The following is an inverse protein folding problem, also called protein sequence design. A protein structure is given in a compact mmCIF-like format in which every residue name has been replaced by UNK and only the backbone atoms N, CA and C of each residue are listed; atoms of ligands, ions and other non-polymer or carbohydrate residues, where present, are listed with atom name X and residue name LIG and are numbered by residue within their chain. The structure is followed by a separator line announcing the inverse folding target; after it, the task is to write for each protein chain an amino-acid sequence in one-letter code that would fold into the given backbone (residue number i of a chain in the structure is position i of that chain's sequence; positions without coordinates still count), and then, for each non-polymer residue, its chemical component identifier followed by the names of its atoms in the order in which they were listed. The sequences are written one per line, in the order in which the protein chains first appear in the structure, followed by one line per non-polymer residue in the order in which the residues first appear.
data_IF_902838049695
#
_entry.id   IF_902838049695
#
_cell.length_a   1.000
_cell.length_b   1.000
_cell.length_c   1.000
_cell.angle_alpha   90.00
_cell.angle_beta   90.00
_cell.angle_gamma   90.00
#
_symmetry.space_group_name_H-M   'P 1'
#
loop_
_entity.id
_entity.type
_entity.pdbx_description
1 polymer ?
#
# COMPACT_ATOMS: atom_id res chain seq x y z
N UNK A 1 -18.41 -12.81 -63.36
CA UNK A 1 -17.59 -13.77 -62.89
C UNK A 1 -18.02 -13.16 -61.81
N UNK A 2 -19.08 -13.97 -61.09
CA UNK A 2 -19.21 -13.58 -59.44
C UNK A 2 -18.28 -14.17 -58.26
N UNK A 3 -17.28 -13.20 -57.69
CA UNK A 3 -16.90 -13.75 -56.63
C UNK A 3 -17.35 -13.88 -55.54
N UNK A 4 -17.55 -15.38 -55.04
CA UNK A 4 -18.47 -15.72 -53.86
C UNK A 4 -17.61 -15.13 -52.56
N UNK A 5 -18.02 -14.54 -51.66
CA UNK A 5 -17.46 -13.57 -50.74
C UNK A 5 -17.63 -14.87 -49.81
N UNK A 6 -16.82 -15.90 -49.28
CA UNK A 6 -16.86 -16.78 -48.29
C UNK A 6 -16.98 -16.20 -46.67
N UNK A 7 -18.27 -15.85 -46.19
CA UNK A 7 -18.48 -15.30 -44.71
C UNK A 7 -18.03 -16.37 -43.72
N UNK A 8 -16.84 -16.22 -43.05
CA UNK A 8 -16.01 -16.78 -42.37
C UNK A 8 -17.22 -17.00 -41.28
N UNK A 9 -18.40 -17.23 -40.77
CA UNK A 9 -19.31 -17.32 -39.98
C UNK A 9 -18.45 -18.65 -38.69
N UNK A 10 -17.86 -17.75 -37.52
CA UNK A 10 -17.28 -18.49 -36.57
C UNK A 10 -18.30 -19.25 -35.93
N UNK A 11 -18.31 -20.40 -35.65
CA UNK A 11 -19.72 -21.19 -35.10
C UNK A 11 -19.57 -20.65 -33.63
N UNK A 12 -19.46 -19.95 -32.93
CA UNK A 12 -19.58 -19.32 -31.91
C UNK A 12 -20.44 -17.74 -32.04
N UNK A 13 -21.00 -17.27 -30.29
CA UNK A 13 -21.97 -16.49 -30.69
C UNK A 13 -20.92 -14.85 -30.46
N UNK A 14 -19.73 -15.00 -31.23
CA UNK A 14 -18.90 -14.17 -30.71
C UNK A 14 -18.31 -13.96 -32.38
N UNK A 15 -18.42 -12.54 -33.44
CA UNK A 15 -17.73 -12.80 -34.57
C UNK A 15 -15.89 -12.57 -34.04
N UNK A 16 -15.25 -12.92 -35.10
CA UNK A 16 -13.59 -12.29 -35.10
C UNK A 16 -13.45 -10.95 -35.13
N UNK A 17 -14.36 -9.99 -35.27
CA UNK A 17 -13.94 -8.66 -34.47
C UNK A 17 -14.36 -8.34 -33.33
N UNK A 18 -15.32 -9.04 -32.56
CA UNK A 18 -15.50 -8.79 -31.00
C UNK A 18 -14.47 -9.76 -30.70
N UNK A 19 -14.10 -11.05 -31.18
CA UNK A 19 -12.86 -11.25 -30.06
C UNK A 19 -11.15 -10.36 -30.32
N UNK A 20 -11.33 -9.84 -31.34
CA UNK A 20 -10.08 -8.89 -31.32
C UNK A 20 -10.16 -7.45 -30.28
N UNK A 21 -11.34 -7.19 -30.26
CA UNK A 21 -11.56 -5.57 -29.70
C UNK A 21 -11.41 -6.30 -28.29
N UNK A 22 -11.88 -7.70 -27.96
CA UNK A 22 -11.52 -8.15 -26.23
C UNK A 22 -10.53 -8.00 -26.11
N UNK A 23 -9.74 -8.78 -26.90
CA UNK A 23 -8.42 -9.12 -26.75
C UNK A 23 -7.11 -8.10 -26.58
N UNK A 24 -7.62 -7.11 -27.56
CA UNK A 24 -6.91 -5.90 -27.25
C UNK A 24 -7.62 -4.63 -26.24
N UNK A 25 -8.44 -4.87 -25.59
CA UNK A 25 -9.05 -4.19 -24.65
C UNK A 25 -8.51 -4.97 -23.21
N UNK A 26 -7.80 -6.34 -23.43
CA UNK A 26 -7.28 -7.26 -22.45
C UNK A 26 -6.05 -6.81 -22.19
N UNK A 27 -5.47 -6.56 -23.38
CA UNK A 27 -4.06 -6.23 -23.13
C UNK A 27 -3.77 -4.83 -23.08
N UNK A 28 -5.05 -4.05 -22.77
CA UNK A 28 -4.56 -2.98 -22.44
C UNK A 28 -4.91 -2.32 -20.72
N UNK A 29 -5.70 -3.56 -20.43
CA UNK A 29 -6.12 -3.86 -19.20
C UNK A 29 -4.66 -4.14 -18.07
N UNK A 30 -3.96 -4.90 -18.32
CA UNK A 30 -3.27 -5.75 -18.15
C UNK A 30 -1.96 -4.51 -17.15
N UNK A 31 -1.89 -3.26 -17.49
CA UNK A 31 -1.19 -2.19 -16.64
C UNK A 31 -1.89 -1.94 -15.30
N UNK A 32 -3.50 -1.71 -15.60
CA UNK A 32 -4.28 -1.18 -14.34
C UNK A 32 -4.54 -2.44 -13.60
N UNK A 33 -4.51 -3.45 -14.28
CA UNK A 33 -4.93 -4.73 -13.30
C UNK A 33 -3.70 -5.27 -12.20
N UNK A 34 -2.16 -5.07 -12.80
CA UNK A 34 -0.94 -4.52 -12.19
C UNK A 34 -1.17 -3.88 -10.99
N UNK A 35 -1.37 -2.51 -11.29
CA UNK A 35 -1.74 -1.80 -10.10
C UNK A 35 -2.60 -2.20 -9.23
N UNK A 36 -3.61 -2.69 -9.36
CA UNK A 36 -4.90 -3.41 -8.60
C UNK A 36 -4.11 -4.13 -7.64
N UNK A 37 -3.18 -5.13 -8.22
CA UNK A 37 -2.73 -6.16 -8.02
C UNK A 37 -1.89 -5.52 -6.57
N UNK A 38 -0.89 -5.11 -6.68
CA UNK A 38 0.50 -3.87 -5.98
C UNK A 38 -0.58 -3.29 -4.88
N UNK A 39 -1.67 -2.63 -4.99
CA UNK A 39 -2.70 -1.78 -4.45
C UNK A 39 -3.20 -3.89 -3.55
N UNK A 40 -3.51 -4.81 -3.87
CA UNK A 40 -3.51 -6.17 -2.88
C UNK A 40 -2.93 -6.25 -2.08
N UNK A 41 -1.47 -6.43 -2.60
CA UNK A 41 -0.18 -6.50 -2.01
C UNK A 41 -0.27 -5.65 -0.63
N UNK A 42 -0.13 -4.58 -1.11
CA UNK A 42 -0.24 -3.69 0.09
C UNK A 42 -0.76 -3.67 0.79
N UNK A 43 -2.41 -3.49 0.66
CA UNK A 43 -2.96 -3.91 1.69
C UNK A 43 -3.35 -4.88 2.37
N UNK A 44 -2.49 -6.02 1.85
CA UNK A 44 -2.65 -7.50 2.91
C UNK A 44 -1.68 -7.05 3.92
N UNK A 45 -0.49 -6.81 2.86
CA UNK A 45 1.06 -6.72 4.12
C UNK A 45 0.51 -5.47 5.47
N UNK A 46 -0.10 -4.21 4.93
CA UNK A 46 -0.57 -3.35 5.83
C UNK A 46 -1.97 -3.88 6.78
N UNK A 47 -2.46 -4.82 6.15
CA UNK A 47 -3.68 -5.51 7.28
C UNK A 47 -3.33 -6.60 7.94
N UNK A 48 -2.33 -7.19 7.77
CA UNK A 48 -1.67 -8.18 8.55
C UNK A 48 -0.98 -7.56 9.61
N UNK A 49 0.25 -6.23 9.54
CA UNK A 49 0.62 -5.21 10.43
C UNK A 49 -0.72 -4.72 11.16
N UNK A 50 -1.76 -4.34 10.78
CA UNK A 50 -2.62 -3.70 11.36
C UNK A 50 -3.27 -5.00 12.70
N UNK A 51 -3.53 -6.06 12.06
CA UNK A 51 -4.38 -7.19 12.55
C UNK A 51 -3.10 -7.58 13.62
N UNK A 52 -2.18 -7.64 13.94
CA UNK A 52 -0.83 -7.92 14.62
C UNK A 52 -0.84 -6.87 15.76
N UNK A 53 -1.26 -6.10 15.91
CA UNK A 53 -1.10 -4.86 16.02
C UNK A 53 -2.25 -4.29 16.77
N UNK A 54 -3.27 -5.28 16.45
CA UNK A 54 -4.80 -5.03 17.19
C UNK A 54 -4.78 -5.19 19.22
N UNK A 55 -4.54 -6.31 19.19
CA UNK A 55 -4.45 -6.61 20.62
C UNK A 55 -3.01 -6.04 21.44
N UNK A 56 -2.21 -5.39 20.96
CA UNK A 56 -1.81 -4.23 21.73
C UNK A 56 -2.38 -2.73 21.75
N UNK A 57 -3.21 -2.47 21.61
CA UNK A 57 -4.14 -0.88 20.89
C UNK A 57 -4.67 -0.69 21.73
N UNK A 58 -5.17 -1.92 23.21
CA UNK A 58 -6.31 -1.72 24.19
C UNK A 58 -5.50 -1.45 25.51
N UNK A 59 -4.43 -1.50 25.40
CA UNK A 59 -3.09 -1.40 26.16
C UNK A 59 -2.20 0.27 26.39
N UNK A 60 -2.55 0.81 24.62
CA UNK A 60 -1.57 2.16 24.64
C UNK A 60 -2.29 2.84 23.86
N UNK A 61 -2.55 3.94 23.60
CA UNK A 61 -3.13 5.34 23.16
C UNK A 61 -2.68 5.60 22.07
N UNK A 62 -1.04 4.99 21.72
CA UNK A 62 -0.37 4.89 20.39
C UNK A 62 -0.35 3.41 19.96
N UNK A 63 -1.07 2.55 20.32
CA UNK A 63 -1.21 1.51 19.50
C UNK A 63 -2.76 1.65 18.57
N UNK A 64 -3.13 1.87 20.17
CA UNK A 64 -4.90 2.12 19.74
C UNK A 64 -4.63 3.37 18.32
N UNK A 65 -3.94 4.24 18.23
CA UNK A 65 -3.79 5.59 16.99
C UNK A 65 -3.56 4.80 15.66
N UNK A 66 -2.63 4.16 16.03
CA UNK A 66 -1.37 3.39 14.54
C UNK A 66 -2.39 2.29 14.23
N UNK A 67 -3.28 1.50 15.19
CA UNK A 67 -4.13 0.41 14.63
C UNK A 67 -5.28 0.59 13.58
N UNK A 68 -6.11 2.13 14.13
CA UNK A 68 -6.98 2.50 13.28
C UNK A 68 -6.61 3.49 12.24
N UNK A 69 -5.06 3.98 12.18
CA UNK A 69 -4.60 4.52 11.08
C UNK A 69 -4.17 3.28 9.79
N UNK A 70 -3.63 2.39 10.51
CA UNK A 70 -3.52 1.20 9.34
C UNK A 70 -4.28 1.05 9.01
N UNK A 71 -5.70 0.12 9.74
CA UNK A 71 -6.95 -0.07 9.51
C UNK A 71 -7.70 0.59 8.40
N UNK A 72 -7.55 2.11 8.91
CA UNK A 72 -8.13 2.88 7.13
C UNK A 72 -7.08 2.38 5.92
N UNK A 73 -5.91 2.66 6.42
CA UNK A 73 -5.37 2.68 4.60
C UNK A 73 -5.04 1.51 4.43
N UNK A 74 -5.29 0.15 5.17
CA UNK A 74 -5.75 -1.18 4.35
C UNK A 74 -7.08 -0.89 3.84
N UNK A 75 -8.35 -0.41 4.60
CA UNK A 75 -9.19 -0.13 3.76
C UNK A 75 -9.22 0.07 2.48
N UNK A 76 -8.88 1.23 2.62
CA UNK A 76 -8.77 2.31 1.35
C UNK A 76 -7.95 1.40 0.37
N UNK A 77 -6.79 0.86 0.55
CA UNK A 77 -6.11 -0.08 -0.45
C UNK A 77 -6.78 -0.64 -1.41
N UNK A 78 -7.83 -1.68 -0.19
CA UNK A 78 -8.57 -2.46 -1.25
C UNK A 78 -10.11 -1.55 -1.34
N UNK A 79 -10.47 -1.19 -1.12
CA UNK A 79 -11.08 -0.12 -1.59
C UNK A 79 -10.49 0.37 -3.24
N UNK A 80 -9.81 1.38 -3.15
CA UNK A 80 -9.04 1.50 -4.36
C UNK A 80 -8.55 0.24 -5.23
N UNK A 81 -8.31 -0.94 -5.18
CA UNK A 81 -7.88 -1.83 -5.78
C UNK A 81 -9.37 -2.42 -6.71
N UNK A 82 -10.41 -2.13 -5.97
CA UNK A 82 -12.21 -2.77 -6.11
C UNK A 82 -12.05 -1.45 -7.42
N UNK A 83 -11.93 -0.27 -7.03
CA UNK A 83 -12.49 0.91 -8.21
C UNK A 83 -11.17 1.00 -9.52
N UNK A 84 -10.20 0.12 -9.16
CA UNK A 84 -8.98 0.12 -10.31
C UNK A 84 -9.35 -0.90 -11.00
N UNK A 85 -10.38 -2.00 -10.69
CA UNK A 85 -10.70 -3.13 -11.48
C UNK A 85 -12.13 -3.13 -12.10
N UNK A 86 -12.71 -1.59 -11.52
CA UNK A 86 -14.03 -1.05 -12.03
C UNK A 86 -13.82 -0.41 -13.37
N UNK A 87 -12.18 0.29 -13.69
CA UNK A 87 -11.82 1.16 -14.49
C UNK A 87 -12.44 2.55 -13.51
N UNK A 88 -12.16 2.49 -12.88
CA UNK A 88 -12.64 3.69 -11.93
C UNK A 88 -11.41 4.95 -12.31
N UNK A 89 -11.76 6.34 -13.42
CA UNK A 89 -10.42 6.97 -13.26
C UNK A 89 -9.80 7.43 -12.07
N UNK A 90 -10.88 7.84 -11.02
CA UNK A 90 -10.16 8.21 -10.08
C UNK A 90 -9.78 7.74 -8.85
N UNK A 91 -9.88 6.25 -9.49
CA UNK A 91 -9.07 5.41 -8.38
C UNK A 91 -7.44 5.23 -7.80
N UNK A 92 -6.83 5.81 -9.26
CA UNK A 92 -5.22 5.95 -8.76
C UNK A 92 -4.97 6.97 -8.14
N UNK A 93 -6.02 7.77 -7.94
CA UNK A 93 -5.79 9.21 -7.25
C UNK A 93 -6.40 9.27 -6.14
N UNK A 94 -7.21 8.41 -5.93
CA UNK A 94 -7.29 7.59 -4.23
C UNK A 94 -6.31 7.18 -3.89
N UNK A 95 -5.50 6.12 -4.22
CA UNK A 95 -4.23 5.27 -3.69
C UNK A 95 -3.38 5.87 -3.67
N UNK A 96 -3.31 7.11 -4.07
CA UNK A 96 -2.01 7.72 -4.47
C UNK A 96 -1.69 8.88 -2.82
N UNK A 97 -2.95 9.44 -2.84
CA UNK A 97 -3.02 9.88 -1.56
C UNK A 97 -3.37 8.84 -0.31
N UNK A 98 -4.14 7.51 -0.44
CA UNK A 98 -3.83 6.98 0.43
C UNK A 98 -1.81 6.71 1.00
N UNK A 99 -1.26 6.58 0.16
CA UNK A 99 0.23 6.10 -0.03
C UNK A 99 0.63 7.34 1.18
N UNK A 100 0.41 8.65 0.30
CA UNK A 100 0.80 9.76 1.56
C UNK A 100 0.46 9.63 2.58
N UNK A 101 -1.12 9.46 2.91
CA UNK A 101 -1.91 9.35 4.18
C UNK A 101 -0.84 8.48 5.10
N UNK A 102 -0.61 7.29 4.46
CA UNK A 102 0.15 6.01 5.18
C UNK A 102 1.95 6.75 5.04
N UNK A 103 2.32 7.31 4.74
CA UNK A 103 3.79 7.77 4.59
C UNK A 103 3.80 9.35 6.05
N UNK A 104 2.58 9.90 6.27
CA UNK A 104 2.25 10.85 7.10
C UNK A 104 2.30 9.87 8.29
N UNK A 105 1.22 9.64 8.75
CA UNK A 105 1.18 8.13 9.70
C UNK A 105 2.21 7.57 10.21
N UNK A 106 3.65 7.11 9.59
CA UNK A 106 4.60 6.03 10.09
C UNK A 106 5.50 7.53 10.43
N UNK A 107 5.57 8.78 9.50
CA UNK A 107 6.55 9.73 9.63
C UNK A 107 6.33 10.20 10.93
N UNK A 108 5.00 10.52 11.15
CA UNK A 108 4.18 11.14 12.81
C UNK A 108 4.42 10.72 14.19
N UNK A 109 4.39 8.73 13.37
CA UNK A 109 4.46 8.06 14.77
C UNK A 109 6.30 7.69 14.96
N UNK A 110 7.15 7.78 13.88
CA UNK A 110 8.44 7.63 14.07
C UNK A 110 9.00 8.74 14.98
N UNK A 111 8.32 9.88 14.27
CA UNK A 111 9.06 11.41 15.08
C UNK A 111 8.50 11.33 16.24
N UNK A 112 7.38 11.05 16.53
CA UNK A 112 7.26 10.75 18.00
C UNK A 112 7.79 10.09 18.82
N UNK A 113 7.99 8.48 18.36
CA UNK A 113 9.36 7.57 19.32
C UNK A 113 10.27 7.97 19.87
N UNK A 114 10.80 8.98 18.36
CA UNK A 114 12.56 9.61 18.53
C UNK A 114 11.75 10.30 19.72
N UNK A 115 11.05 11.55 19.73
CA UNK A 115 10.99 12.29 21.05
C UNK A 115 10.65 11.83 22.42
N UNK A 116 10.04 10.81 22.47
CA UNK A 116 9.37 10.19 23.92
C UNK A 116 11.28 9.49 24.36
N UNK A 117 11.67 8.58 23.66
CA UNK A 117 12.87 7.92 23.52
C UNK A 117 14.17 8.74 23.88
N UNK A 118 14.02 10.19 23.25
CA UNK A 118 15.36 11.04 23.24
C UNK A 118 15.20 11.74 24.24
N UNK A 119 13.80 11.86 25.20
CA UNK A 119 14.02 13.35 26.15
C UNK A 119 13.64 12.06 27.56
N UNK A 120 13.09 10.97 27.54
CA UNK A 120 12.61 9.93 28.17
C UNK A 120 13.76 9.09 29.12
N UNK A 121 13.87 8.65 30.14
CA UNK A 121 15.05 8.07 30.72
C UNK A 121 15.25 6.72 30.05
N UNK A 122 15.76 5.81 29.58
CA UNK A 122 16.17 4.43 29.07
C UNK A 122 15.47 3.66 30.29
N UNK A 123 14.41 3.01 29.42
CA UNK A 123 13.44 1.57 30.40
C UNK A 123 14.20 1.22 31.28
N UNK A 124 15.68 1.08 31.25
CA UNK A 124 15.52 0.29 31.96
C UNK A 124 17.26 0.84 32.85
N UNK A 125 17.17 2.73 33.11
CA UNK A 125 17.93 3.22 33.66
C UNK A 125 17.30 3.48 35.18
N UNK A 126 16.22 2.71 34.99
CA UNK A 126 15.58 2.82 36.56
C UNK A 126 16.08 1.83 37.47
N UNK A 127 16.04 0.88 36.19
CA UNK A 127 16.47 -1.18 36.79
C UNK A 127 18.23 -1.25 37.17
N UNK A 128 18.39 -0.39 36.30
CA UNK A 128 20.40 -0.31 36.32
C UNK A 128 20.79 0.33 37.68
N UNK A 129 19.73 1.52 37.98
CA UNK A 129 20.78 2.17 39.20
C UNK A 129 20.12 1.09 40.29
N UNK A 130 18.93 0.78 40.29
CA UNK A 130 18.53 -0.50 41.64
C UNK A 130 19.25 -1.52 41.86
N UNK A 131 20.47 -1.97 41.01
CA UNK A 131 20.87 -3.41 40.36
C UNK A 131 22.37 -3.00 40.38
N UNK A 132 22.95 -2.47 41.26
CA UNK A 132 24.83 -2.36 40.84
C UNK A 132 25.57 -3.38 39.92
N UNK A 133 25.02 -5.05 40.32
CA UNK A 133 25.85 -6.15 39.72
C UNK A 133 25.53 -5.96 38.30
N UNK A 134 24.85 -5.36 37.58
CA UNK A 134 23.95 -5.17 36.48
C UNK A 134 24.46 -3.97 35.34
N UNK A 135 24.81 -3.25 36.38
CA UNK A 135 25.63 -2.02 36.18
C UNK A 135 27.37 -2.36 35.80
N UNK A 136 27.96 -3.35 36.13
CA UNK A 136 28.72 -4.13 35.88
C UNK A 136 29.36 -4.69 34.56
N UNK A 137 28.21 -5.50 34.31
CA UNK A 137 28.13 -6.37 32.98
C UNK A 137 27.95 -5.62 31.74
N UNK A 138 27.16 -3.99 31.69
CA UNK A 138 27.09 -3.19 30.58
C UNK A 138 28.35 -1.87 30.93
N UNK A 139 29.54 -1.81 32.04
CA UNK A 139 30.03 -0.99 31.73
C UNK A 139 29.67 0.19 32.19
N UNK A 140 28.36 0.85 32.04
CA UNK A 140 27.63 1.89 33.23
C UNK A 140 26.38 1.97 32.43
N UNK A 141 25.11 2.67 33.25
CA UNK A 141 24.42 2.91 33.10
C UNK A 141 23.35 3.88 31.62
N UNK A 142 24.73 5.09 32.12
CA UNK A 142 24.65 6.16 31.25
C UNK A 142 25.35 5.78 29.90
N UNK A 143 26.41 4.53 29.42
CA UNK A 143 26.82 4.41 28.15
C UNK A 143 25.72 3.01 27.81
N UNK A 144 24.92 2.59 28.39
CA UNK A 144 24.12 1.89 27.58
C UNK A 144 22.71 3.03 27.51
N UNK A 145 22.15 4.00 28.70
CA UNK A 145 21.31 4.59 27.64
C UNK A 145 21.53 5.36 26.77
N UNK A 146 22.84 5.76 26.46
CA UNK A 146 23.31 6.34 24.86
C UNK A 146 23.31 5.38 23.96
N UNK A 147 24.20 4.31 23.90
CA UNK A 147 24.13 3.24 22.94
C UNK A 147 22.13 3.12 22.70
N UNK A 148 21.54 3.00 23.21
CA UNK A 148 20.12 2.48 23.16
C UNK A 148 19.14 4.03 22.75
N UNK A 149 20.05 5.16 22.47
CA UNK A 149 19.56 6.10 22.49
C UNK A 149 19.94 6.72 20.58
N UNK A 150 21.14 5.65 20.65
CA UNK A 150 21.76 5.74 19.17
C UNK A 150 21.15 4.88 18.65
N UNK A 151 20.44 3.89 19.02
CA UNK A 151 19.82 2.57 18.15
C UNK A 151 18.70 3.14 17.82
N UNK A 152 17.37 3.45 18.59
CA UNK A 152 16.96 4.13 18.61
C UNK A 152 16.38 4.92 17.31
N UNK A 153 17.59 6.20 17.69
CA UNK A 153 17.91 7.28 16.33
C UNK A 153 18.18 6.85 15.37
N UNK A 154 19.22 5.57 14.83
CA UNK A 154 19.67 5.37 13.61
C UNK A 154 17.85 4.30 13.21
N UNK A 155 17.47 4.01 14.18
CA UNK A 155 16.36 2.70 13.50
C UNK A 155 15.46 3.50 12.81
N UNK A 156 14.53 4.42 13.77
CA UNK A 156 13.61 5.22 13.70
C UNK A 156 14.00 6.22 12.27
N UNK A 157 14.88 6.70 11.92
CA UNK A 157 15.64 7.69 10.95
C UNK A 157 15.99 6.90 9.91
N UNK A 158 16.29 5.59 9.92
CA UNK A 158 16.28 4.36 8.81
C UNK A 158 14.93 4.63 8.54
N UNK A 159 13.62 4.04 9.58
CA UNK A 159 12.42 3.70 9.15
C UNK A 159 11.88 5.03 8.19
N UNK A 160 11.69 6.23 8.48
CA UNK A 160 11.55 7.29 8.39
C UNK A 160 11.92 7.75 6.72
N UNK A 161 13.62 7.45 6.30
CA UNK A 161 14.23 7.48 5.09
C UNK A 161 13.32 6.37 3.87
N UNK A 162 13.54 5.28 4.67
CA UNK A 162 12.90 4.09 3.40
C UNK A 162 11.61 4.39 3.61
N UNK A 163 10.87 4.25 4.55
CA UNK A 163 9.22 4.72 4.21
C UNK A 163 8.90 6.27 3.07
N UNK A 164 9.61 7.29 3.46
CA UNK A 164 9.58 8.23 2.43
C UNK A 164 9.88 7.71 0.85
N UNK A 165 10.94 7.52 0.56
CA UNK A 165 11.39 6.66 -0.44
C UNK A 165 10.42 5.73 -1.32
N UNK A 166 9.82 4.64 -0.39
CA UNK A 166 9.04 3.97 -0.92
C UNK A 166 7.62 4.02 -1.08
N UNK A 167 6.78 4.91 -0.20
CA UNK A 167 5.94 5.64 -0.01
C UNK A 167 5.41 6.57 -0.98
N UNK A 168 6.41 7.18 -1.23
CA UNK A 168 6.67 8.46 -2.36
C UNK A 168 6.86 7.69 -3.89
N UNK A 169 7.76 7.23 -4.25
CA UNK A 169 7.59 6.38 -5.41
C UNK A 169 6.13 5.72 -5.18
N UNK A 170 5.63 4.53 -4.39
CA UNK A 170 4.56 4.15 -4.67
C UNK A 170 3.03 5.41 -4.72
N UNK A 171 3.14 6.45 -4.32
CA UNK A 171 2.04 7.67 -4.29
C UNK A 171 2.58 8.21 -5.66
N UNK A 172 3.60 8.50 -6.27
CA UNK A 172 3.94 8.81 -7.84
C UNK A 172 3.31 7.69 -8.92
N UNK A 173 3.53 6.80 -8.09
CA UNK A 173 3.13 5.38 -9.09
C UNK A 173 2.06 5.43 -9.67
N UNK A 174 0.82 5.34 -8.69
CA UNK A 174 -0.82 5.74 -8.43
C UNK A 174 -1.08 6.88 -9.52
N UNK A 175 -0.33 7.98 -9.07
CA UNK A 175 -0.71 9.55 -9.82
C UNK A 175 -0.32 8.90 -11.16
N UNK A 176 0.61 8.13 -11.35
CA UNK A 176 0.66 8.36 -12.86
C UNK A 176 -0.34 7.33 -13.70
N UNK A 177 -0.57 6.50 -12.71
CA UNK A 177 -1.38 5.56 -13.62
C UNK A 177 -3.13 5.98 -14.22
N UNK A 178 -3.47 7.07 -13.59
CA UNK A 178 -4.58 8.12 -13.91
C UNK A 178 -4.54 8.32 -15.53
N UNK A 179 -3.79 8.48 -16.26
CA UNK A 179 -3.32 8.62 -17.82
C UNK A 179 -3.96 7.16 -18.75
N UNK A 180 -3.81 5.97 -18.07
CA UNK A 180 -3.41 4.74 -18.44
C UNK A 180 -5.03 4.24 -18.25
N UNK A 181 -5.50 4.46 -17.47
CA UNK A 181 -7.09 4.33 -17.08
C UNK A 181 -8.07 5.61 -18.28
N UNK A 182 -7.72 6.36 -18.06
CA UNK A 182 -8.55 7.16 -19.28
C UNK A 182 -8.02 6.90 -20.18
N UNK A 183 -6.96 6.59 -21.14
CA UNK A 183 -6.63 6.16 -22.35
C UNK A 183 -7.17 4.50 -22.62
N UNK A 184 -7.70 4.00 -21.65
CA UNK A 184 -8.41 3.19 -21.49
C UNK A 184 -9.81 2.54 -21.63
N UNK A 185 -10.24 3.10 -21.05
CA UNK A 185 -11.59 3.52 -21.04
C UNK A 185 -12.03 4.42 -22.91
N UNK A 186 -11.23 5.63 -22.61
CA UNK A 186 -11.62 6.50 -24.06
C UNK A 186 -11.20 5.49 -25.29
N UNK A 187 -10.59 4.19 -25.34
CA UNK A 187 -10.12 3.20 -26.71
C UNK A 187 -10.78 2.15 -26.64
N UNK A 188 -11.61 1.83 -25.39
CA UNK A 188 -12.03 0.32 -25.60
C UNK A 188 -13.45 0.45 -25.32
N UNK A 189 -14.66 -0.10 -26.52
CA UNK A 189 -15.87 0.07 -26.64
C UNK A 189 -16.66 -0.53 -25.19
N UNK A 190 -17.83 0.47 -25.53
CA UNK A 190 -18.87 0.24 -24.16
C UNK A 190 -19.31 -1.21 -23.85
N UNK A 191 -19.50 -1.73 -24.63
CA UNK A 191 -19.79 -3.38 -24.43
C UNK A 191 -18.75 -4.23 -23.79
N UNK A 192 -17.00 -4.08 -24.12
CA UNK A 192 -16.49 -4.44 -23.78
C UNK A 192 -15.76 -4.33 -21.87
N UNK A 193 -16.25 -2.86 -21.89
CA UNK A 193 -16.10 -2.33 -20.47
C UNK A 193 -16.96 -3.29 -19.71
N UNK A 194 -18.35 -2.87 -20.15
CA UNK A 194 -19.59 -3.90 -19.36
C UNK A 194 -19.05 -5.06 -19.15
N UNK A 195 -18.87 -5.78 -20.03
CA UNK A 195 -18.48 -7.26 -20.19
C UNK A 195 -17.32 -7.65 -18.98
N UNK A 196 -16.48 -6.95 -18.74
CA UNK A 196 -15.12 -6.66 -18.09
C UNK A 196 -15.46 -6.30 -16.45
N UNK A 197 -16.19 -5.24 -16.58
CA UNK A 197 -16.63 -5.23 -15.48
C UNK A 197 -17.65 -6.74 -14.94
N UNK A 198 -18.53 -7.17 -15.53
CA UNK A 198 -19.02 -8.22 -15.02
C UNK A 198 -18.39 -9.43 -14.63
N UNK A 199 -17.22 -9.52 -15.21
CA UNK A 199 -15.85 -10.72 -15.01
C UNK A 199 -15.66 -10.59 -13.41
N UNK A 200 -15.43 -11.87 -12.78
CA UNK A 200 -15.28 -11.54 -11.35
C UNK A 200 -13.45 -11.55 -11.41
N UNK A 201 -13.04 -10.61 -11.42
CA UNK A 201 -11.15 -10.93 -10.70
C UNK A 201 -11.13 -11.52 -9.19
N UNK A 202 -10.78 -12.60 -9.31
CA UNK A 202 -9.69 -13.09 -8.28
C UNK A 202 -8.57 -12.62 -7.99
#
# INVERSE_FOLDING_TARGET
MAVATITTDSDGPLTQSHQREVTAAYDRAKIIRKAASVAAFNGWMTGIIAFCSAPFAIFSLSGFIVTIGLSIVTYNEFRGRKRLLQFDQEAPVLLGWNQVGFLVLIISYCTWMLVVSLTSDGPFTAELKAKPELSVAFNSAEQFDRYYKMLVAGLYGAVIMLTGVFQGFNAFYYFTRRKHIKAYVENTPGWVLDLQRLTPTN
#
